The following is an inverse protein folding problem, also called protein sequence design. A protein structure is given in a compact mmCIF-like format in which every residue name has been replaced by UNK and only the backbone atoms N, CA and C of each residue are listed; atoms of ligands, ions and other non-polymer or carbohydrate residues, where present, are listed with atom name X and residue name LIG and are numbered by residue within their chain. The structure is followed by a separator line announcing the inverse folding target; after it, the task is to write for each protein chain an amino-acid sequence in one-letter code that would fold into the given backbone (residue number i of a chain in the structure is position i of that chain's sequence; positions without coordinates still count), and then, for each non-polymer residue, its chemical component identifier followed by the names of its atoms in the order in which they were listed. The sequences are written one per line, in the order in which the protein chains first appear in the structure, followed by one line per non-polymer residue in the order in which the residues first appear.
data_IF_234117688963
#
_entry.id   IF_234117688963
#
_cell.length_a   1.000
_cell.length_b   1.000
_cell.length_c   1.000
_cell.angle_alpha   90.00
_cell.angle_beta   90.00
_cell.angle_gamma   90.00
#
_symmetry.space_group_name_H-M   'P 1'
#
loop_
_entity.id
_entity.type
_entity.pdbx_description
1 polymer ?
#
# COMPACT_ATOMS: atom_id res chain seq x y z
N UNK A 1 -13.10 12.46 9.17
CA UNK A 1 -11.57 12.09 7.96
C UNK A 1 -12.06 12.45 6.64
N UNK A 2 -11.07 13.05 5.80
CA UNK A 2 -11.70 13.54 4.54
C UNK A 2 -11.15 11.99 3.78
N UNK A 3 -10.34 10.88 4.03
CA UNK A 3 -9.81 10.10 2.85
C UNK A 3 -11.24 9.03 3.58
N UNK A 4 -11.10 7.78 2.71
CA UNK A 4 -11.85 6.98 2.64
C UNK A 4 -11.24 6.07 4.26
N UNK A 5 -11.94 5.32 5.13
CA UNK A 5 -11.76 4.48 6.02
C UNK A 5 -10.72 3.79 6.12
N UNK A 6 -10.68 3.18 5.07
CA UNK A 6 -9.09 1.64 4.50
C UNK A 6 -7.99 2.26 3.82
N UNK A 7 -8.30 3.72 3.87
CA UNK A 7 -7.20 4.35 3.36
C UNK A 7 -5.83 4.24 4.19
N UNK A 8 -4.53 4.23 3.45
CA UNK A 8 -3.19 4.14 4.54
C UNK A 8 -3.07 5.67 5.24
N UNK A 9 -3.46 6.96 3.99
CA UNK A 9 -2.96 7.94 4.33
C UNK A 9 -4.18 8.61 4.62
N UNK A 10 -4.20 8.62 6.13
CA UNK A 10 -5.37 9.67 6.81
C UNK A 10 -5.33 10.75 7.42
N UNK A 11 -6.19 11.84 6.90
CA UNK A 11 -6.49 12.82 7.38
C UNK A 11 -6.86 13.35 8.97
N UNK A 12 -7.06 13.91 10.01
CA UNK A 12 -7.37 14.26 10.55
C UNK A 12 -7.53 15.81 10.99
N UNK A 13 -8.55 16.82 11.51
CA UNK A 13 -8.07 18.07 12.26
C UNK A 13 -7.03 17.86 13.77
N UNK A 14 -6.63 16.82 13.99
CA UNK A 14 -6.01 17.08 15.38
C UNK A 14 -4.94 16.12 14.75
N UNK A 15 -3.56 16.60 15.31
CA UNK A 15 -2.16 15.78 15.38
C UNK A 15 -2.44 14.67 16.13
N UNK A 16 -1.85 13.34 15.83
CA UNK A 16 -2.09 12.31 16.86
C UNK A 16 -0.42 12.01 16.96
N UNK A 17 0.23 12.04 18.31
CA UNK A 17 0.84 11.84 18.77
C UNK A 17 1.85 10.19 18.38
N UNK A 18 1.06 9.64 18.40
CA UNK A 18 1.31 8.11 18.46
C UNK A 18 0.63 7.33 17.30
N UNK A 19 1.68 7.40 15.90
CA UNK A 19 1.44 6.87 15.12
C UNK A 19 3.03 6.19 14.59
N UNK A 20 2.71 5.34 14.17
CA UNK A 20 4.32 4.47 13.38
C UNK A 20 4.35 4.94 12.33
N UNK A 21 5.44 5.58 11.50
CA UNK A 21 6.12 6.18 10.40
C UNK A 21 5.85 5.46 9.26
N UNK A 22 5.18 6.03 8.23
CA UNK A 22 5.07 5.22 7.20
C UNK A 22 6.28 6.01 6.04
N UNK A 23 7.03 4.40 5.55
CA UNK A 23 8.57 4.91 4.53
C UNK A 23 7.96 5.55 3.33
N UNK A 24 8.45 6.64 2.68
CA UNK A 24 8.34 7.16 1.63
C UNK A 24 9.64 7.88 1.45
N UNK A 25 9.91 7.22 -0.57
CA UNK A 25 11.27 7.68 -1.02
C UNK A 25 11.03 8.36 -1.88
N UNK A 26 10.03 8.98 -2.19
CA UNK A 26 9.78 10.45 -2.85
C UNK A 26 8.17 10.78 -3.17
N UNK A 27 7.56 11.98 -3.00
CA UNK A 27 5.94 11.72 -3.07
C UNK A 27 5.03 11.47 -4.39
N UNK A 28 5.77 10.68 -5.12
CA UNK A 28 4.92 9.71 -6.08
C UNK A 28 4.59 8.98 -5.07
N UNK A 29 5.71 7.93 -4.48
CA UNK A 29 5.32 7.21 -3.91
C UNK A 29 3.93 7.04 -3.15
N UNK A 30 3.58 8.26 -2.60
CA UNK A 30 2.12 8.37 -2.20
C UNK A 30 1.14 9.25 -3.41
N UNK A 31 -0.01 7.50 -3.31
CA UNK A 31 -0.97 8.60 -4.25
C UNK A 31 -2.49 7.51 -3.44
N UNK A 32 -3.34 8.82 -2.82
CA UNK A 32 -4.64 8.89 -2.06
C UNK A 32 -5.80 9.38 -3.04
N UNK A 33 -6.90 9.00 -2.18
CA UNK A 33 -8.06 10.02 -2.93
C UNK A 33 -8.77 10.79 -1.70
N UNK A 34 -9.08 11.58 -1.89
CA UNK A 34 -10.19 12.33 -0.85
C UNK A 34 -11.61 11.91 -1.70
N UNK A 35 -12.23 12.68 -0.34
CA UNK A 35 -13.88 12.77 -0.76
C UNK A 35 -14.32 13.69 -1.71
N UNK A 36 -14.99 13.72 -2.90
CA UNK A 36 -15.35 14.19 -3.62
C UNK A 36 -16.13 15.27 -3.21
N UNK A 37 -16.60 15.35 -2.41
CA UNK A 37 -17.37 16.63 -1.61
C UNK A 37 -16.36 17.65 -1.79
N UNK A 38 -15.10 17.68 -1.11
CA UNK A 38 -13.88 18.65 -0.58
C UNK A 38 -13.63 19.12 -1.99
N UNK A 39 -13.94 20.17 -2.53
CA UNK A 39 -13.17 20.91 -3.66
C UNK A 39 -12.03 21.76 -3.00
N UNK A 40 -11.24 22.49 -4.11
CA UNK A 40 -10.14 22.85 -3.43
C UNK A 40 -9.01 23.01 -2.55
N UNK A 41 -8.46 21.97 -2.45
CA UNK A 41 -7.68 22.22 -1.22
C UNK A 41 -5.95 22.26 -2.11
N UNK A 42 -5.28 22.85 -0.84
CA UNK A 42 -4.04 22.95 -0.91
C UNK A 42 -3.46 22.06 0.02
N UNK A 43 -2.36 21.59 -0.32
CA UNK A 43 -1.36 20.49 0.23
C UNK A 43 -0.22 21.39 0.42
N UNK A 44 0.39 21.15 1.57
CA UNK A 44 1.54 21.67 2.19
C UNK A 44 2.49 20.59 2.91
N UNK A 45 3.51 20.45 2.69
CA UNK A 45 4.42 19.46 3.35
C UNK A 45 4.95 20.18 4.80
N UNK A 46 4.29 19.42 5.94
CA UNK A 46 5.11 19.91 7.03
C UNK A 46 5.69 19.45 7.98
N UNK A 47 6.30 19.97 8.80
CA UNK A 47 6.82 18.85 9.90
C UNK A 47 5.88 17.84 11.05
N UNK A 48 6.08 17.22 11.88
CA UNK A 48 5.56 16.14 12.78
C UNK A 48 4.94 17.68 13.41
N UNK A 49 5.22 18.80 13.94
CA UNK A 49 4.43 19.34 14.62
C UNK A 49 3.65 20.87 14.02
N UNK A 50 3.53 20.25 12.55
CA UNK A 50 2.77 21.29 12.18
C UNK A 50 3.90 22.60 11.08
N UNK A 51 4.62 22.77 11.49
CA UNK A 51 5.61 23.80 11.25
C UNK A 51 5.97 23.55 9.86
N UNK A 52 5.19 24.61 8.70
CA UNK A 52 6.06 24.39 7.60
C UNK A 52 7.24 24.23 6.90
N UNK A 53 7.74 23.11 6.25
CA UNK A 53 8.16 22.61 5.32
C UNK A 53 8.82 22.89 3.65
N UNK A 54 7.12 22.77 3.47
CA UNK A 54 7.14 23.48 2.20
C UNK A 54 5.63 23.88 1.25
N UNK A 55 5.01 24.86 0.85
CA UNK A 55 4.08 24.95 0.07
C UNK A 55 4.26 24.24 -0.73
N UNK A 56 2.70 23.76 -1.22
CA UNK A 56 2.26 23.01 -2.37
C UNK A 56 1.21 24.08 -3.06
N UNK A 57 0.96 25.38 -3.99
CA UNK A 57 -0.34 25.59 -4.41
C UNK A 57 -0.46 24.49 -5.57
N UNK A 58 -1.42 23.34 -5.39
CA UNK A 58 -1.54 22.96 -6.38
C UNK A 58 -3.16 21.84 -5.78
N UNK A 59 -4.21 22.70 -6.54
CA UNK A 59 -5.22 21.80 -6.03
C UNK A 59 -5.75 20.85 -7.07
N UNK A 60 -5.97 19.70 -5.98
CA UNK A 60 -6.58 18.50 -6.77
C UNK A 60 -7.72 17.64 -5.80
N UNK A 61 -7.86 16.73 -6.62
CA UNK A 61 -9.26 16.08 -5.63
C UNK A 61 -8.69 14.56 -5.76
N UNK A 62 -7.02 14.62 -6.04
CA UNK A 62 -6.08 13.34 -6.19
C UNK A 62 -4.84 13.97 -6.14
N UNK A 63 -3.89 13.91 -4.95
CA UNK A 63 -2.39 13.65 -4.53
C UNK A 63 -1.68 13.01 -5.32
N UNK A 64 -0.60 13.12 -6.13
CA UNK A 64 0.61 13.04 -6.72
C UNK A 64 1.31 14.03 -6.99
N UNK A 65 2.38 14.15 -6.77
CA UNK A 65 3.22 15.30 -6.79
C UNK A 65 4.37 15.33 -7.67
N UNK A 66 5.05 14.21 -8.10
CA UNK A 66 5.99 13.96 -9.02
C UNK A 66 7.45 14.71 -8.26
N UNK A 67 7.21 14.56 -7.04
CA UNK A 67 8.50 15.56 -6.78
C UNK A 67 9.42 14.96 -6.04
N UNK A 68 10.48 15.14 -6.03
CA UNK A 68 11.89 14.77 -5.54
C UNK A 68 11.56 15.50 -3.94
N UNK A 69 11.25 15.17 -2.40
CA UNK A 69 11.82 15.24 -1.39
C UNK A 69 13.25 15.84 -1.33
N UNK A 70 14.28 14.68 -1.80
CA UNK A 70 15.54 15.06 -1.44
C UNK A 70 16.09 16.91 -1.85
N UNK A 71 15.52 17.06 -2.51
CA UNK A 71 15.78 18.90 -2.65
C UNK A 71 15.39 19.09 -1.17
N UNK A 72 14.94 19.16 -0.13
CA UNK A 72 14.19 19.50 1.04
C UNK A 72 14.11 19.12 2.18
N UNK A 73 14.88 17.51 2.02
CA UNK A 73 14.27 16.20 3.51
C UNK A 73 15.87 15.43 3.11
N UNK A 74 15.97 15.64 4.49
CA UNK A 74 17.52 14.88 4.86
C UNK A 74 16.73 13.11 5.37
N UNK A 75 17.61 11.94 5.09
CA UNK A 75 17.30 10.58 4.48
C UNK A 75 16.65 10.85 6.56
N UNK A 76 15.86 10.06 6.83
CA UNK A 76 15.22 9.72 8.35
C UNK A 76 14.66 10.96 8.80
N UNK A 77 14.13 11.71 8.12
CA UNK A 77 13.14 13.12 8.47
C UNK A 77 12.03 12.81 8.39
N UNK A 78 11.20 12.63 9.80
CA UNK A 78 9.64 12.65 9.78
C UNK A 78 8.97 13.77 9.21
N UNK A 79 7.78 13.55 8.79
CA UNK A 79 7.03 14.81 7.97
C UNK A 79 5.56 14.50 8.11
N UNK A 80 4.54 15.58 7.95
CA UNK A 80 3.21 15.34 7.58
C UNK A 80 3.12 16.33 6.39
N UNK A 81 1.97 15.61 5.78
CA UNK A 81 1.12 16.45 4.76
C UNK A 81 0.07 17.00 5.55
N UNK A 82 -0.16 18.57 5.19
CA UNK A 82 -1.10 19.16 5.85
C UNK A 82 -2.10 19.84 4.47
N UNK A 83 -3.57 19.64 4.82
CA UNK A 83 -4.64 20.24 4.14
C UNK A 83 -5.41 21.25 4.50
N UNK A 84 -5.28 22.26 3.32
CA UNK A 84 -6.43 23.96 3.69
C UNK A 84 -7.37 23.46 2.62
N UNK A 85 -8.39 23.42 3.39
CA UNK A 85 -9.19 23.69 2.15
C UNK A 85 -9.59 25.34 1.74
N UNK A 86 -9.57 25.78 0.82
CA UNK A 86 -9.46 27.17 0.51
C UNK A 86 -10.80 27.84 0.56
N UNK A 87 -12.00 27.35 0.53
CA UNK A 87 -13.20 28.08 0.69
C UNK A 87 -13.51 27.68 2.32
N UNK A 88 -13.37 26.76 3.30
CA UNK A 88 -13.72 26.93 4.96
C UNK A 88 -12.42 27.51 5.59
N UNK A 89 -11.51 27.52 4.99
CA UNK A 89 -10.10 26.97 5.90
C UNK A 89 -10.23 26.61 6.58
N UNK A 90 -10.85 25.29 7.06
CA UNK A 90 -10.51 24.21 7.52
C UNK A 90 -9.00 23.61 7.31
N UNK A 91 -8.52 22.83 8.17
CA UNK A 91 -7.16 22.11 8.15
C UNK A 91 -7.26 20.60 9.10
N UNK A 92 -6.40 20.05 7.80
CA UNK A 92 -6.39 18.75 8.64
C UNK A 92 -4.83 18.05 8.48
N UNK A 93 -4.56 17.22 8.90
CA UNK A 93 -3.01 16.50 9.02
C UNK A 93 -3.27 15.12 8.54
N UNK A 94 -1.98 14.90 7.64
CA UNK A 94 -2.04 12.99 7.94
C UNK A 94 -1.27 12.79 8.38
N UNK A 95 -1.27 11.34 8.56
CA UNK A 95 -0.59 10.40 8.99
C UNK A 95 1.05 10.87 9.30
N UNK A 96 2.01 10.52 10.37
CA UNK A 96 3.84 10.42 10.07
C UNK A 96 4.00 9.58 9.08
N UNK A 97 4.59 10.22 7.84
CA UNK A 97 5.79 9.77 7.24
C UNK A 97 6.92 9.63 7.50
N UNK A 98 7.87 9.02 6.85
CA UNK A 98 9.45 8.89 6.99
C UNK A 98 9.83 9.15 5.75
N UNK A 99 10.78 9.88 5.80
CA UNK A 99 11.58 10.29 4.45
C UNK A 99 13.23 9.13 4.41
N UNK A 100 12.93 8.50 3.03
CA UNK A 100 14.11 7.48 3.17
C UNK A 100 13.96 6.88 1.71
N UNK A 101 15.07 7.75 1.03
CA UNK A 101 15.56 7.74 -0.50
C UNK A 101 15.87 6.51 -0.72
N UNK A 102 16.24 5.71 -0.20
CA UNK A 102 17.13 4.46 -0.41
C UNK A 102 16.27 3.22 0.10
N UNK A 103 14.57 3.35 0.20
CA UNK A 103 14.05 2.65 0.89
C UNK A 103 13.72 1.38 -0.08
N UNK A 104 14.29 0.55 0.34
CA UNK A 104 13.83 -1.17 -0.37
C UNK A 104 12.46 -1.71 -0.26
N UNK A 105 11.57 -1.06 0.62
CA UNK A 105 10.26 -1.74 0.95
C UNK A 105 9.32 -1.28 -0.68
N UNK A 106 8.65 -2.54 -0.46
CA UNK A 106 7.50 -2.43 -1.62
C UNK A 106 6.56 -1.37 -1.49
N UNK A 107 6.84 -0.77 -3.04
CA UNK A 107 5.13 0.18 -3.41
C UNK A 107 3.96 -0.77 -3.67
N UNK A 108 2.73 -1.27 -2.49
CA UNK A 108 2.08 -1.34 -2.56
C UNK A 108 1.09 -0.41 -3.83
N UNK A 109 -0.02 -0.79 -4.71
CA UNK A 109 -0.79 -0.69 -5.42
C UNK A 109 -2.03 -1.09 -5.49
N UNK A 110 -3.02 -0.98 -4.94
CA UNK A 110 -4.42 -1.09 -4.89
C UNK A 110 -5.60 -0.63 -5.71
N UNK A 111 -6.20 -1.19 -6.36
CA UNK A 111 -7.62 -0.39 -7.13
C UNK A 111 -8.89 -1.46 -7.78
N UNK A 112 -9.73 -1.10 -6.97
CA UNK A 112 -11.37 -1.76 -7.95
C UNK A 112 -11.51 -1.00 -8.93
N UNK A 113 -12.44 -2.36 -9.95
CA UNK A 113 -13.28 -1.71 -11.25
C UNK A 113 -14.38 -1.00 -10.78
N UNK A 114 -15.20 -1.19 -10.00
CA UNK A 114 -15.74 -0.81 -8.71
C UNK A 114 -15.53 0.14 -7.82
N UNK A 115 -16.30 0.72 -7.28
CA UNK A 115 -17.07 1.54 -6.07
C UNK A 115 -16.44 0.24 -4.52
N UNK A 116 -15.56 0.03 -4.18
CA UNK A 116 -15.90 -0.71 -2.83
C UNK A 116 -14.79 -0.21 -2.21
N UNK A 117 -15.27 -1.24 -0.72
CA UNK A 117 -14.47 -1.15 0.65
C UNK A 117 -14.52 0.66 0.70
N UNK A 118 -15.41 1.09 0.52
CA UNK A 118 -15.04 2.71 0.97
C UNK A 118 -14.91 3.66 0.00
N UNK A 119 -14.16 3.07 -1.29
CA UNK A 119 -13.36 4.07 -2.27
C UNK A 119 -14.06 4.23 -3.22
N UNK A 120 -13.76 5.48 -3.81
CA UNK A 120 -14.37 5.71 -5.36
C UNK A 120 -13.72 5.46 -6.72
N UNK A 121 -13.87 4.90 -7.02
CA UNK A 121 -12.70 4.33 -8.30
C UNK A 121 -13.26 4.95 -9.75
N UNK A 122 -12.06 5.61 -9.92
CA UNK A 122 -12.17 6.48 -11.67
C UNK A 122 -10.71 4.94 -12.62
N UNK A 123 -11.01 4.88 -13.09
CA UNK A 123 -9.98 3.95 -14.29
C UNK A 123 -8.30 4.83 -14.05
N UNK A 124 -8.54 6.17 -14.07
CA UNK A 124 -6.90 6.86 -13.69
C UNK A 124 -6.69 6.56 -12.00
N UNK A 125 -7.18 6.34 -11.23
CA UNK A 125 -7.40 6.63 -9.73
C UNK A 125 -6.98 5.43 -8.93
N UNK A 126 -5.47 4.81 -8.76
CA UNK A 126 -5.17 3.90 -7.70
C UNK A 126 -4.80 4.60 -6.22
N UNK A 127 -4.62 3.70 -5.34
CA UNK A 127 -3.99 3.74 -3.92
C UNK A 127 -2.57 3.57 -4.70
N UNK A 128 -1.54 4.15 -3.85
CA UNK A 128 -0.35 3.82 -3.32
C UNK A 128 0.32 3.93 -2.51
N UNK A 129 0.76 3.51 -1.61
CA UNK A 129 1.70 3.66 -0.66
C UNK A 129 2.93 2.42 -0.72
N UNK A 130 4.32 2.91 0.04
CA UNK A 130 5.23 1.86 0.77
C UNK A 130 5.13 1.55 1.70
N UNK A 131 5.47 0.16 1.94
CA UNK A 131 4.99 -0.80 3.39
C UNK A 131 6.04 -1.15 3.75
N UNK A 132 6.77 -1.25 5.19
CA UNK A 132 7.49 -2.54 5.56
C UNK A 132 6.92 -3.38 5.19
N UNK A 133 7.16 -4.28 4.33
CA UNK A 133 6.83 -5.37 3.84
C UNK A 133 8.10 -6.49 3.28
N UNK A 134 7.91 -7.99 3.19
CA UNK A 134 8.50 -8.67 2.85
C UNK A 134 8.05 -9.80 2.18
N UNK A 135 8.55 -9.82 0.46
CA UNK A 135 7.80 -10.73 -0.60
C UNK A 135 9.28 -12.26 -0.04
N UNK A 136 9.23 -13.07 0.88
CA UNK A 136 9.73 -14.28 1.02
C UNK A 136 9.90 -14.99 -0.70
N UNK A 137 11.19 -16.70 -0.60
CA UNK A 137 11.59 -16.89 -1.68
C UNK A 137 10.25 -17.17 -2.39
N UNK A 138 10.16 -17.48 -3.78
CA UNK A 138 8.67 -18.12 -4.13
C UNK A 138 8.94 -19.80 -3.99
N UNK A 139 7.95 -20.01 -3.85
CA UNK A 139 7.45 -21.38 -3.72
C UNK A 139 6.54 -21.94 -5.27
N UNK A 140 7.25 -22.56 -5.93
CA UNK A 140 6.11 -23.80 -7.20
C UNK A 140 5.40 -24.64 -7.26
N UNK A 141 3.77 -23.61 -6.36
CA UNK A 141 3.06 -24.55 -6.20
C UNK A 141 2.61 -25.33 -7.74
N UNK A 142 2.72 -26.23 -7.87
CA UNK A 142 1.96 -27.03 -9.28
C UNK A 142 0.81 -28.00 -8.70
N UNK A 143 -0.55 -27.89 -9.50
CA UNK A 143 -1.65 -28.47 -9.60
C UNK A 143 -1.35 -29.49 -11.40
N UNK A 144 -1.29 -30.62 -11.06
CA UNK A 144 -1.38 -31.75 -12.34
C UNK A 144 -2.72 -31.97 -12.29
N UNK A 145 -2.75 -32.40 -13.61
CA UNK A 145 -4.18 -33.55 -13.98
C UNK A 145 -3.30 -34.74 -14.72
N UNK A 146 -3.05 -36.20 -14.10
CA UNK A 146 -2.29 -36.95 -15.00
C UNK A 146 -3.33 -38.25 -15.10
N UNK A 147 -2.83 -38.69 -16.46
CA UNK A 147 -3.34 -40.09 -16.19
C UNK A 147 -2.37 -41.02 -16.94
N UNK A 148 -2.86 -42.34 -16.21
CA UNK A 148 -1.63 -43.53 -17.12
C UNK A 148 -2.15 -43.92 -18.14
N UNK A 149 -1.67 -44.05 -19.37
CA UNK A 149 -1.57 -44.91 -20.74
C UNK A 149 -1.98 -45.80 -20.61
N UNK A 150 -2.47 -46.47 -21.91
CA UNK A 150 -2.72 -48.14 -21.73
C UNK A 150 -1.53 -49.30 -21.30
N UNK A 151 -0.33 -48.61 -21.98
CA UNK A 151 1.00 -49.10 -22.05
C UNK A 151 2.07 -48.65 -20.45
N UNK A 152 0.86 -48.01 -19.17
CA UNK A 152 1.57 -48.03 -17.83
C UNK A 152 2.30 -46.63 -18.07
N UNK A 153 2.65 -45.73 -18.97
CA UNK A 153 3.13 -44.19 -18.80
C UNK A 153 2.37 -43.70 -18.20
N UNK A 154 2.59 -42.86 -17.44
CA UNK A 154 1.98 -41.37 -16.82
C UNK A 154 2.35 -40.19 -17.20
N UNK A 155 1.15 -39.31 -17.67
CA UNK A 155 1.25 -38.39 -18.95
C UNK A 155 0.28 -37.07 -17.96
N UNK A 156 1.21 -36.08 -18.28
CA UNK A 156 0.60 -34.80 -17.96
C UNK A 156 -0.62 -34.57 -18.79
N UNK A 157 -2.00 -34.10 -18.58
CA UNK A 157 -2.59 -33.66 -19.68
C UNK A 157 -3.00 -32.10 -18.98
N UNK A 158 -2.52 -31.74 -18.21
CA UNK A 158 -2.66 -30.19 -17.50
C UNK A 158 -1.59 -29.96 -16.29
N UNK A 159 -1.09 -28.66 -16.34
CA UNK A 159 -0.23 -28.43 -15.06
C UNK A 159 -0.30 -26.85 -15.15
N UNK A 160 -1.02 -26.80 -13.86
CA UNK A 160 -1.17 -24.86 -13.57
C UNK A 160 -0.02 -24.70 -12.34
N UNK A 161 1.16 -24.18 -12.89
CA UNK A 161 2.58 -23.64 -12.01
C UNK A 161 2.19 -22.28 -11.80
N UNK A 162 1.76 -22.16 -10.28
CA UNK A 162 1.74 -21.13 -9.63
C UNK A 162 2.76 -20.39 -8.88
N UNK A 163 3.65 -19.41 -9.16
CA UNK A 163 4.57 -18.62 -8.32
C UNK A 163 4.03 -18.40 -7.26
N UNK A 164 4.04 -18.86 -6.06
CA UNK A 164 3.29 -18.19 -4.79
C UNK A 164 4.69 -17.90 -4.41
N UNK A 165 4.06 -16.89 -2.80
CA UNK A 165 5.39 -16.27 -2.35
C UNK A 165 4.45 -15.81 -0.83
N UNK A 166 5.27 -15.83 0.66
CA UNK A 166 5.02 -15.15 1.59
C UNK A 166 5.75 -14.27 1.86
N UNK A 167 3.96 -13.30 1.73
CA UNK A 167 3.80 -12.01 2.33
C UNK A 167 4.20 -11.86 3.66
N UNK A 168 5.30 -11.48 4.38
CA UNK A 168 5.23 -10.70 5.84
C UNK A 168 5.45 -9.26 5.49
N UNK A 169 4.47 -9.08 7.17
CA UNK A 169 4.66 -7.64 7.21
C UNK A 169 5.85 -7.33 8.33
N UNK A 170 6.59 -6.09 8.60
CA UNK A 170 7.03 -5.72 10.05
C UNK A 170 5.77 -5.27 10.85
N UNK A 171 6.60 -4.72 12.18
CA UNK A 171 5.72 -4.94 13.05
C UNK A 171 4.82 -3.21 12.86
N UNK A 172 3.59 -3.73 12.79
CA UNK A 172 2.21 -2.58 12.44
C UNK A 172 0.76 -2.66 13.03
N UNK A 173 0.75 -1.18 13.69
CA UNK A 173 -0.51 -1.15 14.24
C UNK A 173 -1.47 -2.07 13.84
N UNK A 174 -2.43 -2.83 14.68
CA UNK A 174 -4.06 -3.83 14.11
C UNK A 174 -4.41 -2.85 13.14
N UNK A 175 -5.19 -1.56 13.19
CA UNK A 175 -5.41 -0.52 12.22
C UNK A 175 -4.40 -0.76 10.55
N UNK A 176 -3.60 -1.28 11.06
CA UNK A 176 -2.76 -0.79 9.40
C UNK A 176 -2.93 -2.67 8.78
N UNK A 177 -2.99 -3.62 10.00
CA UNK A 177 -3.48 -5.26 9.17
C UNK A 177 -4.68 -5.14 8.44
N UNK A 178 -5.79 -4.23 9.09
CA UNK A 178 -7.17 -4.26 8.23
C UNK A 178 -7.04 -3.20 7.01
N UNK A 179 -6.39 -2.85 7.17
CA UNK A 179 -5.86 -1.74 6.00
C UNK A 179 -5.30 -2.30 5.05
N UNK A 180 -4.42 -3.22 5.63
CA UNK A 180 -3.36 -4.12 4.28
C UNK A 180 -4.54 -5.24 4.28
N UNK A 181 -5.68 -5.95 4.53
CA UNK A 181 -6.37 -7.49 4.31
C UNK A 181 -7.42 -6.66 3.42
N UNK A 182 -8.07 -5.32 3.54
CA UNK A 182 -8.66 -4.81 2.48
C UNK A 182 -8.06 -4.24 1.34
N UNK A 183 -6.88 -3.81 1.54
CA UNK A 183 -6.01 -3.46 0.05
C UNK A 183 -5.33 -4.63 -0.69
N UNK A 184 -5.17 -5.95 -0.19
CA UNK A 184 -4.84 -7.08 -0.96
C UNK A 184 -6.17 -7.91 -1.49
N UNK A 185 -7.55 -7.29 -1.07
CA UNK A 185 -8.96 -7.62 -1.43
C UNK A 185 -9.03 -7.17 -2.70
N UNK A 186 -8.55 -6.22 -3.31
CA UNK A 186 -9.09 -5.45 -4.30
C UNK A 186 -8.75 -6.10 -5.22
N UNK A 187 -9.18 -5.65 -6.41
CA UNK A 187 -9.16 -6.64 -8.37
C UNK A 187 -7.84 -6.33 -8.90
N UNK A 188 -7.52 -5.29 -8.39
CA UNK A 188 -5.59 -5.07 -9.00
C UNK A 188 -4.97 -4.75 -7.36
N UNK A 189 -4.20 -5.65 -7.36
CA UNK A 189 -2.81 -5.65 -6.52
C UNK A 189 -1.29 -5.67 -7.28
N UNK A 190 -0.19 -5.03 -6.82
CA UNK A 190 0.40 -5.28 -7.50
C UNK A 190 1.70 -4.72 -6.51
N UNK A 191 2.86 -5.02 -6.14
CA UNK A 191 3.96 -4.49 -5.11
C UNK A 191 5.03 -4.55 -6.35
N UNK A 192 5.55 -3.49 -6.63
CA UNK A 192 6.35 -2.42 -7.28
C UNK A 192 6.30 -3.01 -9.18
N UNK A 193 5.19 -2.83 -9.56
CA UNK A 193 4.51 -3.05 -10.94
C UNK A 193 4.24 -4.66 -10.90
N UNK A 194 4.49 -5.43 -10.21
CA UNK A 194 4.02 -7.18 -10.43
C UNK A 194 2.91 -7.20 -9.82
N UNK A 195 1.91 -7.87 -10.55
CA UNK A 195 0.79 -8.13 -9.73
C UNK A 195 0.63 -9.52 -9.67
N UNK A 196 0.04 -9.18 -8.06
CA UNK A 196 -0.26 -10.28 -7.35
C UNK A 196 -1.88 -10.84 -6.81
N UNK A 197 -1.99 -11.60 -6.83
CA UNK A 197 -3.69 -12.06 -5.78
C UNK A 197 -3.46 -12.45 -4.74
N UNK A 198 -4.01 -12.28 -3.67
CA UNK A 198 -3.82 -13.50 -2.07
C UNK A 198 -4.28 -14.71 -2.17
N UNK A 199 -3.86 -15.80 -1.69
CA UNK A 199 -4.17 -16.46 -1.93
C UNK A 199 -4.54 -17.58 -0.95
N UNK A 200 -3.95 -17.12 0.06
CA UNK A 200 -3.59 -17.12 1.53
C UNK A 200 -4.67 -16.75 2.68
N UNK A 201 -4.92 -17.33 3.85
CA UNK A 201 -5.52 -16.47 4.98
C UNK A 201 -4.23 -15.50 5.34
N UNK A 202 -5.01 -14.32 5.69
CA UNK A 202 -4.05 -13.36 6.30
C UNK A 202 -4.54 -13.18 7.86
N UNK A 203 -3.14 -13.41 8.68
CA UNK A 203 -3.05 -13.52 9.86
C UNK A 203 -2.24 -12.83 10.87
N UNK A 204 -2.48 -11.47 11.60
CA UNK A 204 -1.46 -11.30 12.53
C UNK A 204 -0.91 -12.60 13.70
N UNK A 205 0.39 -12.64 13.81
CA UNK A 205 1.54 -13.22 14.40
C UNK A 205 1.17 -12.49 16.10
N UNK A 206 1.21 -13.66 17.14
CA UNK A 206 1.03 -13.45 18.56
C UNK A 206 2.58 -12.29 18.90
N UNK A 207 3.69 -12.08 17.58
CA UNK A 207 4.65 -11.39 18.45
C UNK A 207 4.78 -9.52 18.55
N UNK A 208 4.25 -9.62 19.58
CA UNK A 208 4.37 -7.82 19.87
C UNK A 208 5.38 -7.09 19.82
N UNK A 209 5.23 -5.65 19.50
CA UNK A 209 6.22 -5.00 19.54
C UNK A 209 5.49 -3.19 20.11
N UNK A 210 6.08 -3.02 21.12
CA UNK A 210 6.01 -1.93 22.03
C UNK A 210 6.31 -0.79 21.49
N UNK A 211 5.73 0.37 20.60
CA UNK A 211 6.40 1.23 20.31
C UNK A 211 5.88 2.69 21.42
N UNK A 212 6.03 2.27 22.34
CA UNK A 212 5.34 3.53 23.79
C UNK A 212 4.44 3.96 24.04
N UNK A 213 3.38 3.66 22.86
CA UNK A 213 2.24 4.22 22.74
C UNK A 213 1.75 3.47 21.73
N UNK A 214 1.25 2.44 21.23
CA UNK A 214 0.55 1.97 20.35
C UNK A 214 1.27 0.42 19.85
N UNK A 215 0.85 -0.57 20.27
CA UNK A 215 1.44 -2.03 20.17
C UNK A 215 1.42 -2.25 18.75
N UNK A 216 2.73 -2.87 18.08
CA UNK A 216 2.63 -3.33 16.71
C UNK A 216 3.21 -4.76 16.70
N UNK A 217 2.25 -5.15 15.75
CA UNK A 217 2.42 -6.73 15.40
C UNK A 217 2.82 -7.27 14.18
N UNK A 218 3.46 -8.38 13.56
CA UNK A 218 4.07 -8.45 12.60
C UNK A 218 2.19 -9.41 12.21
N UNK A 219 2.70 -9.65 10.64
CA UNK A 219 1.51 -10.63 10.03
C UNK A 219 2.01 -11.00 9.12
N UNK A 220 1.06 -11.97 8.47
CA UNK A 220 1.54 -13.09 7.05
C UNK A 220 0.34 -13.30 5.94
N UNK A 221 0.79 -13.53 4.95
CA UNK A 221 -0.43 -14.47 4.00
C UNK A 221 0.17 -15.20 2.94
N UNK A 222 -0.29 -15.72 2.18
CA UNK A 222 0.27 -16.02 0.90
C UNK A 222 -0.71 -14.97 -0.66
N UNK A 223 0.57 -14.92 -1.30
CA UNK A 223 0.02 -14.41 -2.53
C UNK A 223 0.63 -15.21 -3.66
N UNK A 224 0.21 -14.85 -4.76
CA UNK A 224 0.72 -15.78 -6.01
C UNK A 224 0.54 -14.45 -7.07
N UNK A 225 1.81 -14.62 -8.16
CA UNK A 225 2.05 -13.76 -9.14
C UNK A 225 0.65 -14.22 -10.25
N UNK A 226 -0.59 -12.71 -10.85
CA UNK A 226 -1.61 -12.81 -10.89
C UNK A 226 -1.02 -12.96 -12.89
N UNK A 227 0.19 -14.60 -13.38
CA UNK A 227 0.29 -14.13 -14.84
C UNK A 227 0.52 -15.55 -14.83
N UNK A 228 0.01 -15.85 -15.87
CA UNK A 228 -0.14 -16.83 -16.73
C UNK A 228 1.29 -17.16 -17.64
N UNK A 229 2.54 -17.73 -17.67
CA UNK A 229 3.40 -17.90 -18.53
C UNK A 229 3.12 -19.29 -19.35
N UNK A 230 2.91 -19.03 -20.59
CA UNK A 230 2.74 -19.73 -21.70
C UNK A 230 4.41 -20.41 -22.09
N UNK A 231 4.31 -21.51 -22.40
CA UNK A 231 5.95 -22.00 -22.97
C UNK A 231 5.57 -21.26 -24.23
N UNK A 232 6.85 -20.50 -23.99
CA UNK A 232 7.47 -19.37 -25.49
C UNK A 232 8.11 -20.47 -26.48
N UNK A 233 8.67 -21.81 -26.21
CA UNK A 233 9.53 -22.44 -26.79
C UNK A 233 9.03 -22.77 -28.29
N UNK A 234 8.10 -22.19 -29.25
CA UNK A 234 7.13 -22.70 -30.07
C UNK A 234 7.36 -21.29 -31.42
#
# INVERSE_FOLDING_TARGET
MITGKYCFVQFSETMTGCEVPLPVRNLSDLRFFFDTSITNLNVDVVSINGAMLREFVHSFNYFATGLDLGVFMNPGRCFRLKLTNKTTNEVYYSNVFMYLPNCGYPLLKYWCSKDEFGFHYEPSRMNWIRLPLILDKPNYNENKTEYTDSNGKTRILHADIRKKYRLQTDYMPESMHDKLKIALSHDLVTFNDVEYVETGSYKILEEIFDYDCVEGYMGETEVAVNFVERNTNC
#
